data_IF_662839433569
#
_entry.id   IF_662839433569
#
_cell.length_a   1.000
_cell.length_b   1.000
_cell.length_c   1.000
_cell.angle_alpha   90.00
_cell.angle_beta   90.00
_cell.angle_gamma   90.00
#
_symmetry.space_group_name_H-M   'P 1'
#
loop_
_entity.id
_entity.type
_entity.pdbx_description
1 polymer ?
#
# COMPACT_ATOMS: atom_id res chain seq x y z
N UNK A 1 -6.95 16.56 -3.30
CA UNK A 1 -6.06 15.10 -3.58
C UNK A 1 -4.53 15.52 -2.95
N UNK A 2 -4.55 16.35 -2.83
CA UNK A 2 -2.76 16.65 -2.23
C UNK A 2 -2.83 15.95 -0.48
N UNK A 3 -3.92 16.81 -0.17
CA UNK A 3 -4.73 17.34 1.23
C UNK A 3 -4.49 15.36 1.73
N UNK A 4 -5.57 14.37 0.61
CA UNK A 4 -6.01 13.81 0.73
C UNK A 4 -4.20 12.33 0.73
N UNK A 5 -3.71 12.51 -0.14
CA UNK A 5 -1.96 12.23 -0.41
C UNK A 5 -1.32 12.25 0.94
N UNK A 6 -1.35 13.58 1.31
CA UNK A 6 -0.77 14.10 3.08
C UNK A 6 -1.31 12.82 3.89
N UNK A 7 -2.68 12.58 4.04
CA UNK A 7 -3.56 11.67 5.04
C UNK A 7 -2.81 10.48 4.84
N UNK A 8 -2.79 10.03 3.40
CA UNK A 8 -2.45 8.35 3.16
C UNK A 8 -1.17 8.11 3.66
N UNK A 9 0.55 9.47 3.41
CA UNK A 9 1.27 8.90 3.75
C UNK A 9 1.34 9.51 5.07
N UNK A 10 0.72 10.02 6.12
CA UNK A 10 1.09 10.07 7.38
C UNK A 10 0.62 8.51 8.02
N UNK A 11 -1.06 8.57 7.53
CA UNK A 11 -1.08 7.16 7.81
C UNK A 11 -0.61 5.62 7.83
N UNK A 12 0.32 5.53 6.57
CA UNK A 12 1.61 4.70 6.42
C UNK A 12 2.51 5.28 7.42
N UNK A 13 2.98 6.27 7.50
CA UNK A 13 3.55 5.80 8.71
C UNK A 13 3.33 5.72 9.86
N UNK A 14 2.10 6.69 10.80
CA UNK A 14 1.71 5.53 11.53
C UNK A 14 1.47 4.34 11.81
N UNK A 15 1.15 3.86 10.85
CA UNK A 15 0.92 2.50 10.66
C UNK A 15 2.14 1.48 10.69
N UNK A 16 3.04 1.96 10.25
CA UNK A 16 4.27 1.48 9.72
C UNK A 16 5.24 1.46 11.88
N UNK A 17 4.96 2.48 12.47
CA UNK A 17 5.07 2.75 13.90
C UNK A 17 4.77 1.59 14.81
N UNK A 18 3.04 1.24 14.31
CA UNK A 18 2.27 0.79 14.68
C UNK A 18 2.83 -1.21 14.49
N UNK A 19 2.44 -1.27 13.18
CA UNK A 19 3.45 -2.53 13.52
C UNK A 19 4.73 -2.92 13.63
N UNK A 20 5.60 -2.24 13.80
CA UNK A 20 6.82 -2.10 14.36
C UNK A 20 6.42 -2.78 15.82
N UNK A 21 5.83 -1.99 16.57
CA UNK A 21 5.45 -2.11 18.05
C UNK A 21 4.40 -3.69 18.21
N UNK A 22 3.76 -4.04 17.46
CA UNK A 22 3.49 -5.37 17.36
C UNK A 22 3.85 -6.40 16.94
N UNK A 23 4.87 -6.28 16.37
CA UNK A 23 6.50 -7.11 16.15
C UNK A 23 6.79 -7.56 17.84
N UNK A 24 6.95 -7.48 18.55
CA UNK A 24 6.83 -7.81 19.67
C UNK A 24 5.88 -8.50 20.45
N UNK A 25 4.73 -9.45 19.94
CA UNK A 25 3.55 -9.48 20.08
C UNK A 25 3.30 -10.91 19.06
N UNK A 26 3.64 -12.46 19.08
CA UNK A 26 3.68 -13.66 18.32
C UNK A 26 2.07 -13.35 17.81
N UNK A 27 2.38 -12.75 16.24
CA UNK A 27 0.81 -12.90 14.93
C UNK A 27 0.21 -11.70 15.49
N UNK A 28 0.23 -10.60 16.30
CA UNK A 28 0.14 -9.65 16.37
C UNK A 28 0.37 -8.56 15.45
N UNK A 29 1.38 -8.70 15.09
CA UNK A 29 2.22 -7.71 13.50
C UNK A 29 0.91 -8.32 12.20
N UNK A 30 0.71 -9.79 12.45
CA UNK A 30 0.01 -9.83 11.10
C UNK A 30 -1.46 -9.42 10.95
N UNK A 31 -2.00 -9.68 12.23
CA UNK A 31 -3.37 -9.03 12.31
C UNK A 31 -3.16 -7.42 12.11
N UNK A 32 -2.26 -6.81 12.80
CA UNK A 32 -2.37 -5.16 12.08
C UNK A 32 -2.26 -5.29 10.63
N UNK A 33 -1.33 -5.99 10.08
CA UNK A 33 -1.06 -6.35 8.32
C UNK A 33 -2.35 -6.02 7.31
N UNK A 34 -3.10 -7.24 8.14
CA UNK A 34 -4.44 -7.50 7.23
C UNK A 34 -5.62 -6.10 7.80
N UNK A 35 -5.01 -5.68 9.30
CA UNK A 35 -5.95 -4.54 9.03
C UNK A 35 -5.41 -3.34 8.48
N UNK A 36 -4.45 -3.17 8.43
CA UNK A 36 -4.32 -1.92 7.18
C UNK A 36 -4.51 -2.41 5.93
N UNK A 37 -4.67 -3.43 5.38
CA UNK A 37 -5.44 -3.71 3.72
C UNK A 37 -6.32 -3.51 3.94
N UNK A 38 -7.51 -3.78 5.16
CA UNK A 38 -9.05 -3.62 5.64
C UNK A 38 -9.06 -1.82 5.48
N UNK A 39 -8.28 -0.99 5.87
CA UNK A 39 -8.02 0.42 6.09
C UNK A 39 -8.42 0.63 5.29
N UNK A 40 -7.51 0.37 4.02
CA UNK A 40 -6.89 0.83 2.83
C UNK A 40 -7.85 0.64 1.60
N UNK A 41 -8.62 -0.31 1.83
CA UNK A 41 -9.80 -1.04 1.26
C UNK A 41 -11.38 -0.42 1.48
N UNK A 42 -11.61 0.05 3.16
CA UNK A 42 -12.49 1.00 3.44
C UNK A 42 -12.26 2.64 2.80
N UNK A 43 -10.68 3.26 2.95
CA UNK A 43 -10.39 4.61 2.75
C UNK A 43 -10.69 4.62 1.07
N UNK A 44 -10.60 3.26 0.30
CA UNK A 44 -10.07 3.74 -0.80
C UNK A 44 -11.65 3.82 -1.48
N UNK A 45 -12.49 2.71 -1.05
CA UNK A 45 -14.08 3.35 -1.33
C UNK A 45 -14.75 4.60 -1.15
N UNK A 46 -14.19 5.20 0.40
CA UNK A 46 -15.11 6.41 1.00
C UNK A 46 -14.35 7.74 -0.35
N UNK A 47 -13.30 7.52 -0.98
CA UNK A 47 -12.63 8.62 -1.88
C UNK A 47 -13.43 8.58 -3.17
N UNK A 48 -13.83 7.24 -3.48
CA UNK A 48 -14.97 6.92 -4.59
C UNK A 48 -16.34 7.34 -3.69
N UNK A 49 -16.69 7.43 -3.05
CA UNK A 49 -17.92 7.83 -2.68
C UNK A 49 -18.18 9.37 -2.21
N UNK A 50 -16.91 10.02 -2.00
CA UNK A 50 -16.70 11.32 -2.34
C UNK A 50 -16.64 11.94 -3.45
N UNK A 51 -17.11 11.19 -4.58
CA UNK A 51 -16.63 12.02 -6.09
C UNK A 51 -15.73 11.94 -6.34
N UNK A 52 -14.37 11.09 -5.91
CA UNK A 52 -13.11 10.64 -6.97
C UNK A 52 -13.70 9.67 -7.84
N UNK A 53 -12.72 10.10 -8.90
CA UNK A 53 -12.70 8.95 -10.00
C UNK A 53 -11.66 7.94 -9.58
N UNK A 54 -11.21 6.73 -9.85
CA UNK A 54 -10.75 5.55 -9.20
C UNK A 54 -9.33 6.16 -10.40
N UNK A 55 -8.95 6.63 -11.06
CA UNK A 55 -7.60 7.49 -11.72
C UNK A 55 -7.26 8.47 -10.77
N UNK A 56 -7.74 9.42 -10.25
CA UNK A 56 -7.89 10.74 -8.74
C UNK A 56 -7.10 9.38 -7.69
N UNK A 57 -7.88 9.08 -7.46
CA UNK A 57 -7.67 7.64 -6.15
C UNK A 57 -6.18 7.16 -6.60
N UNK A 58 -6.09 6.60 -7.57
CA UNK A 58 -4.69 6.01 -8.05
C UNK A 58 -3.94 7.01 -7.91
N UNK A 59 -4.41 8.50 -8.73
CA UNK A 59 -3.05 9.09 -8.45
C UNK A 59 -2.89 10.21 -6.69
N UNK A 60 -3.82 10.01 -6.04
CA UNK A 60 -4.07 10.40 -4.63
C UNK A 60 -2.78 8.72 -4.11
N UNK A 61 -2.85 7.90 -4.15
CA UNK A 61 -1.97 6.68 -3.87
C UNK A 61 -0.54 6.96 -4.48
N UNK A 62 -0.36 7.62 -5.60
CA UNK A 62 1.06 7.27 -6.10
C UNK A 62 1.87 8.39 -5.29
N UNK A 63 0.98 9.71 -5.32
CA UNK A 63 1.44 10.87 -4.40
C UNK A 63 1.82 10.41 -3.22
N UNK A 64 1.15 9.89 -2.28
CA UNK A 64 1.19 9.18 -0.94
C UNK A 64 2.61 7.82 -1.07
N UNK A 65 2.52 7.43 -2.10
CA UNK A 65 3.84 6.13 -1.92
C UNK A 65 5.38 6.48 -2.82
N UNK A 66 5.44 8.16 -2.75
CA UNK A 66 6.67 8.26 -3.60
C UNK A 66 7.49 8.18 -2.92
N UNK A 67 7.08 8.77 -1.69
CA UNK A 67 8.97 8.00 -0.70
C UNK A 67 9.49 6.24 -1.22
N UNK A 68 8.65 5.63 -1.07
CA UNK A 68 8.46 3.92 -0.93
C UNK A 68 9.02 3.75 -2.51
N UNK A 69 8.61 4.73 -4.31
CA UNK A 69 8.92 4.41 -5.19
C UNK A 69 10.53 5.11 -5.37
N UNK A 70 10.97 6.63 -4.94
CA UNK A 70 12.25 6.94 -4.90
C UNK A 70 12.81 5.94 -4.13
N UNK A 71 12.69 5.24 -3.22
CA UNK A 71 13.51 3.93 -2.58
C UNK A 71 13.50 2.92 -3.19
N UNK A 72 12.44 2.72 -3.84
CA UNK A 72 12.63 1.04 -4.86
C UNK A 72 13.68 1.86 -6.10
N UNK A 73 13.50 2.97 -6.50
CA UNK A 73 14.25 2.57 -7.85
C UNK A 73 15.88 3.92 -7.04
N UNK A 74 16.38 3.97 -6.22
CA UNK A 74 17.55 4.01 -5.67
C UNK A 74 18.37 3.21 -5.19
N UNK A 75 17.49 1.92 -4.69
CA UNK A 75 18.00 0.58 -4.47
C UNK A 75 18.25 -0.41 -5.46
N UNK A 76 17.01 -0.44 -6.50
CA UNK A 76 17.40 -0.79 -7.73
C UNK A 76 18.72 -0.65 -8.42
N UNK A 77 19.50 0.57 -8.31
CA UNK A 77 20.13 1.07 -8.90
C UNK A 77 21.39 1.14 -8.05
N UNK A 78 21.52 1.38 -7.15
CA UNK A 78 22.32 0.65 -5.87
C UNK A 78 23.11 -0.70 -6.43
N UNK A 79 21.55 -1.51 -6.33
CA UNK A 79 21.47 -3.17 -6.68
C UNK A 79 22.47 -3.50 -7.85
N UNK A 80 21.81 -2.85 -9.26
CA UNK A 80 23.06 -2.75 -10.52
C UNK A 80 24.66 -2.38 -10.37
N UNK A 81 24.96 -1.67 -9.40
CA UNK A 81 25.83 -0.99 -9.66
C UNK A 81 27.08 -1.60 -8.58
N UNK A 82 26.42 -1.42 -7.27
CA UNK A 82 27.40 -2.61 -5.97
C UNK A 82 26.82 -3.69 -5.76
N UNK A 83 26.14 -4.47 -6.43
CA UNK A 83 25.47 -5.88 -5.82
C UNK A 83 24.34 -5.33 -4.77
N UNK A 84 23.74 -6.44 -4.42
CA UNK A 84 22.47 -6.77 -3.65
C UNK A 84 22.50 -6.66 -2.21
N UNK A 85 21.94 -5.48 -1.82
CA UNK A 85 21.44 -5.52 -0.11
C UNK A 85 22.40 -4.57 -0.12
N UNK A 86 23.41 -3.94 -0.49
CA UNK A 86 24.64 -3.01 0.13
C UNK A 86 24.19 -1.97 0.45
N UNK A 87 23.16 -1.46 0.17
CA UNK A 87 22.40 0.18 0.46
C UNK A 87 21.72 0.58 1.71
N UNK A 88 21.84 1.55 2.11
CA UNK A 88 21.16 2.18 3.15
C UNK A 88 19.56 2.13 2.69
N UNK A 89 19.65 2.24 0.98
CA UNK A 89 18.34 2.24 0.29
C UNK A 89 17.09 0.81 0.35
N UNK A 90 17.63 -0.01 0.71
CA UNK A 90 17.58 -1.43 0.50
C UNK A 90 16.48 -1.59 2.45
N UNK A 91 17.66 -0.92 3.39
CA UNK A 91 17.09 -0.52 4.40
C UNK A 91 15.70 0.34 4.79
N UNK A 92 15.91 1.31 4.38
CA UNK A 92 15.02 3.05 4.07
C UNK A 92 13.53 2.53 3.26
N UNK A 93 13.82 1.60 2.19
CA UNK A 93 12.37 0.78 1.53
C UNK A 93 11.73 -0.15 2.66
N UNK A 94 12.27 -1.00 3.19
CA UNK A 94 12.39 -2.47 4.18
C UNK A 94 11.10 -1.38 5.14
N UNK A 95 12.12 -0.12 5.80
CA UNK A 95 10.99 0.98 6.76
C UNK A 95 9.71 1.39 6.49
N UNK A 96 9.62 1.60 5.04
CA UNK A 96 8.56 2.22 4.30
C UNK A 96 7.67 1.10 4.28
N UNK A 97 7.93 0.18 3.92
CA UNK A 97 6.79 -0.78 3.54
C UNK A 97 6.73 -1.68 4.62
N UNK A 98 6.89 -1.59 6.26
CA UNK A 98 6.79 -1.96 7.39
C UNK A 98 5.45 -2.86 7.19
N UNK A 99 4.66 -1.74 6.45
CA UNK A 99 3.08 -2.26 7.27
C UNK A 99 2.43 -3.94 6.55
N UNK A 100 3.43 -4.08 5.43
CA UNK A 100 3.02 -4.95 4.38
C UNK A 100 3.77 -5.87 4.68
N UNK A 101 4.90 -6.12 5.15
CA UNK A 101 5.92 -6.77 5.86
C UNK A 101 5.46 -8.26 6.49
N UNK A 102 4.83 -8.13 7.42
CA UNK A 102 4.08 -9.38 8.40
C UNK A 102 3.17 -10.11 7.25
N UNK A 103 2.48 -9.75 6.14
CA UNK A 103 2.00 -10.69 5.34
C UNK A 103 2.90 -11.40 3.85
N UNK A 104 4.24 -10.35 3.60
CA UNK A 104 5.14 -11.39 3.37
C UNK A 104 5.93 -12.18 3.70
N UNK A 105 5.59 -12.63 5.35
CA UNK A 105 5.73 -13.78 5.81
C UNK A 105 5.34 -15.50 5.88
N UNK A 106 4.16 -14.82 4.83
CA UNK A 106 2.87 -16.06 4.52
C UNK A 106 3.46 -16.49 3.67
N UNK A 107 4.05 -16.29 2.63
CA UNK A 107 4.79 -16.76 1.72
C UNK A 107 6.07 -18.15 1.54
N UNK A 108 6.08 -19.06 0.83
CA UNK A 108 6.93 -19.80 0.67
C UNK A 108 8.42 -19.46 1.18
N UNK A 109 8.93 -19.79 1.73
CA UNK A 109 11.07 -19.10 1.89
C UNK A 109 11.55 -19.97 0.51
N UNK A 110 10.90 -19.77 -0.55
CA UNK A 110 11.84 -19.54 -1.84
C UNK A 110 13.07 -18.51 -1.76
N UNK A 111 14.00 -18.33 -2.26
CA UNK A 111 15.18 -17.91 -2.59
C UNK A 111 15.52 -17.93 -3.93
N UNK A 112 15.55 -16.57 -4.26
CA UNK A 112 16.27 -16.16 -5.82
C UNK A 112 17.46 -15.93 -6.04
N UNK A 113 18.66 -16.33 -6.30
CA UNK A 113 20.07 -16.01 -6.47
C UNK A 113 20.53 -15.86 -4.84
N UNK A 114 19.81 -16.34 -4.52
CA UNK A 114 20.53 -16.79 -2.82
C UNK A 114 19.78 -15.70 -2.02
N UNK A 115 18.48 -14.99 -2.52
CA UNK A 115 17.93 -13.78 -1.11
C UNK A 115 16.66 -14.40 -1.46
N UNK A 116 16.02 -14.29 -0.02
CA UNK A 116 14.42 -14.31 0.14
C UNK A 116 13.74 -13.49 -1.04
N UNK A 117 12.78 -14.45 -1.65
CA UNK A 117 11.98 -14.29 -2.37
C UNK A 117 11.28 -12.46 -1.79
N UNK A 118 11.00 -12.10 -0.40
CA UNK A 118 10.39 -11.33 0.21
C UNK A 118 10.83 -10.11 0.00
N UNK A 119 12.16 -10.35 0.14
CA UNK A 119 12.92 -8.85 -0.25
C UNK A 119 13.12 -8.11 -1.02
N UNK A 120 12.44 -9.09 -2.50
CA UNK A 120 12.56 -8.57 -3.72
C UNK A 120 10.89 -8.29 -4.34
N UNK A 121 10.43 -8.44 -3.63
CA UNK A 121 8.90 -7.98 -3.47
C UNK A 121 8.66 -6.87 -2.88
N UNK A 122 9.88 -6.30 -1.91
CA UNK A 122 9.90 -4.95 -1.56
C UNK A 122 9.76 -3.78 -2.51
N UNK A 123 10.47 -4.21 -3.78
CA UNK A 123 10.65 -3.30 -4.89
C UNK A 123 9.41 -2.51 -5.17
N UNK A 124 8.64 -3.85 -5.45
CA UNK A 124 7.39 -3.84 -6.03
C UNK A 124 5.81 -3.30 -5.21
N UNK A 125 6.58 -3.42 -3.59
CA UNK A 125 4.98 -2.79 -2.47
C UNK A 125 4.36 -1.62 -3.00
N UNK A 126 6.00 -0.79 -3.50
CA UNK A 126 5.08 0.58 -3.52
C UNK A 126 3.63 0.66 -4.87
N UNK A 127 4.16 -0.13 -6.05
CA UNK A 127 2.98 -0.26 -7.39
C UNK A 127 1.94 -0.85 -6.98
N UNK A 128 2.18 -2.06 -6.13
CA UNK A 128 1.09 -3.11 -5.94
C UNK A 128 -0.04 -1.90 -4.99
N UNK A 129 0.69 -1.11 -4.44
CA UNK A 129 -0.24 -0.48 -3.09
C UNK A 129 -1.35 0.78 -4.10
N UNK A 130 -0.50 0.89 -5.04
CA UNK A 130 -1.50 1.96 -6.06
C UNK A 130 -2.23 1.46 -6.94
N UNK A 131 -2.10 0.08 -7.27
CA UNK A 131 -2.97 -0.98 -7.69
C UNK A 131 -3.90 -1.63 -6.85
N UNK A 132 -3.69 -1.82 -5.86
CA UNK A 132 -4.55 -2.15 -4.75
C UNK A 132 -5.74 -0.89 -5.02
N UNK A 133 -5.43 0.39 -4.17
CA UNK A 133 -6.12 1.53 -3.81
C UNK A 133 -7.17 1.34 -5.32
N UNK A 134 -6.30 1.27 -6.27
CA UNK A 134 -7.57 1.54 -7.63
C UNK A 134 -8.14 0.43 -7.89
N UNK A 135 -7.63 -0.90 -7.72
CA UNK A 135 -9.03 -2.25 -7.65
C UNK A 135 -9.91 -2.10 -6.45
N UNK A 136 -9.65 -1.61 -5.42
CA UNK A 136 -10.59 -1.44 -3.94
C UNK A 136 -11.55 0.24 -5.15
N UNK A 137 -10.86 1.06 -5.36
CA UNK A 137 -11.70 1.66 -5.68
C UNK A 137 -12.64 1.51 -6.98
N UNK A 138 -12.59 0.71 -7.74
CA UNK A 138 -13.55 -0.45 -8.60
C UNK A 138 -14.50 -0.76 -8.20
N UNK A 139 -14.11 -1.58 -7.22
CA UNK A 139 -15.03 -2.61 -6.59
C UNK A 139 -16.15 -2.02 -5.48
N UNK A 140 -16.56 -1.05 -5.79
CA UNK A 140 -17.73 0.03 -5.38
C UNK A 140 -18.92 -1.06 -6.46
N UNK A 141 -19.94 -1.67 -5.79
CA UNK A 141 -21.34 -2.02 -6.32
C UNK A 141 -21.71 -0.70 -6.97
N UNK A 142 -22.51 -0.19 -8.32
CA UNK A 142 -22.80 0.84 -8.69
C UNK A 142 -24.18 0.97 -7.49
N UNK A 143 -23.91 1.90 -6.77
CA UNK A 143 -24.70 2.29 -5.65
C UNK A 143 -26.09 2.08 -6.37
N UNK A 144 -27.17 1.42 -7.28
CA UNK A 144 -28.15 1.78 -7.93
C UNK A 144 -28.64 2.94 -7.96
N UNK A 145 -28.71 3.17 -9.29
CA UNK A 145 -29.44 4.32 -9.75
C UNK A 145 -31.58 4.06 -9.01
N UNK A 146 -31.31 3.55 -7.74
CA UNK A 146 -32.82 3.79 -6.90
C UNK A 146 -33.17 5.12 -6.67
N UNK A 147 -32.38 6.11 -6.82
CA UNK A 147 -32.66 7.49 -6.57
C UNK A 147 -33.36 8.31 -7.66
N UNK A 148 -33.46 7.43 -8.68
CA UNK A 148 -34.49 8.28 -10.30
C UNK A 148 -35.64 7.25 -10.33
N UNK A 149 -36.55 7.62 -9.11
CA UNK A 149 -38.10 7.30 -9.75
C UNK A 149 -39.12 7.68 -8.99
N UNK A 150 -38.54 8.18 -7.48
CA UNK A 150 -40.06 8.78 -6.91
C UNK A 150 -40.93 9.97 -6.85
N UNK A 151 -39.84 10.78 -7.80
CA UNK A 151 -40.02 12.37 -8.21
C UNK A 151 -40.70 12.52 -9.60
N UNK A 152 -41.66 11.83 -10.19
CA UNK A 152 -42.23 11.60 -11.42
C UNK A 152 -43.61 10.84 -11.29
N UNK A 153 -43.91 10.66 -9.79
CA UNK A 153 -45.22 10.21 -9.54
C UNK A 153 -46.04 10.69 -8.70
N UNK A 154 -46.16 12.26 -8.51
CA UNK A 154 -47.16 13.01 -7.76
C UNK A 154 -46.88 14.18 -8.42
#
# INVERSE_FOLDING_TARGET
>A
MIWTACRLLTFNLLYAVLVWLTMYFPGLDLLAAVAFVCVLFIWSRRMVRNGMTTGKVMATAFLAQLPGLIFSVLALHSWWRYGPLTSYFDFALQMWHTPFLPLLSLLPPIRIQGFPLYFLLGYVLSPLYILLMGLFARTLPADSENRVRIDRLF
#
